data_IF_862700028078
#
_entry.id   IF_862700028078
#
_cell.length_a   1.000
_cell.length_b   1.000
_cell.length_c   1.000
_cell.angle_alpha   90.00
_cell.angle_beta   90.00
_cell.angle_gamma   90.00
#
_symmetry.space_group_name_H-M   'P 1'
#
loop_
_entity.id
_entity.type
_entity.pdbx_description
1 polymer ?
#
# COMPACT_ATOMS: atom_id res chain seq x y z
N UNK A 1 53.56 -46.46 -1.65
CA UNK A 1 54.48 -45.70 -2.76
C UNK A 1 53.48 -45.65 -3.95
N UNK A 2 53.00 -44.88 -4.18
CA UNK A 2 52.07 -43.69 -3.76
C UNK A 2 51.41 -42.76 -4.91
N UNK A 3 50.36 -42.80 -4.30
CA UNK A 3 49.06 -42.69 -5.50
C UNK A 3 48.75 -41.63 -5.38
N UNK A 4 48.64 -40.97 -6.71
CA UNK A 4 48.28 -39.21 -7.13
C UNK A 4 47.20 -38.91 -6.54
N UNK A 5 46.89 -38.09 -5.47
CA UNK A 5 46.06 -37.28 -4.88
C UNK A 5 45.65 -35.62 -5.60
N UNK A 6 44.63 -35.73 -6.68
CA UNK A 6 44.82 -34.09 -7.21
C UNK A 6 43.47 -33.75 -6.31
N UNK A 7 43.23 -33.12 -4.98
CA UNK A 7 42.56 -32.20 -4.95
C UNK A 7 42.44 -31.12 -5.40
N UNK A 8 41.32 -30.93 -6.40
CA UNK A 8 41.14 -29.58 -6.87
C UNK A 8 39.72 -29.14 -6.04
N UNK A 9 39.90 -28.41 -4.75
CA UNK A 9 38.63 -27.29 -4.32
C UNK A 9 37.93 -26.84 -5.37
N UNK A 10 37.14 -27.06 -6.16
CA UNK A 10 36.21 -26.38 -6.59
C UNK A 10 34.50 -26.18 -5.79
N UNK A 11 35.23 -24.86 -4.89
CA UNK A 11 33.98 -24.49 -4.53
C UNK A 11 32.55 -24.24 -5.50
N UNK A 12 31.41 -25.04 -5.29
CA UNK A 12 30.25 -25.38 -5.76
C UNK A 12 29.65 -23.47 -5.48
N UNK A 13 29.07 -22.77 -6.46
CA UNK A 13 28.74 -21.27 -6.07
C UNK A 13 27.26 -22.32 -6.46
N UNK A 14 26.53 -22.45 -5.64
CA UNK A 14 25.03 -22.93 -5.64
C UNK A 14 24.31 -21.75 -5.89
N UNK A 15 23.56 -21.71 -6.95
CA UNK A 15 22.95 -20.68 -7.65
C UNK A 15 21.68 -20.70 -6.81
N UNK A 16 21.57 -19.80 -5.52
CA UNK A 16 20.12 -20.29 -5.14
C UNK A 16 19.82 -18.90 -5.86
N UNK A 17 18.51 -19.14 -6.49
CA UNK A 17 17.41 -19.05 -7.37
C UNK A 17 16.44 -18.35 -6.15
N UNK A 18 16.78 -16.84 -5.74
CA UNK A 18 15.92 -16.09 -4.98
C UNK A 18 15.33 -15.51 -6.04
N UNK A 19 13.37 -15.92 -6.34
CA UNK A 19 12.72 -15.41 -6.49
C UNK A 19 13.13 -13.73 -6.27
N UNK A 20 13.14 -12.81 -7.24
CA UNK A 20 13.36 -11.47 -7.72
C UNK A 20 11.74 -10.85 -7.31
N UNK A 21 11.95 -10.41 -6.30
CA UNK A 21 10.69 -9.45 -5.33
C UNK A 21 11.06 -8.10 -6.25
N UNK A 22 10.24 -7.78 -7.29
CA UNK A 22 10.56 -6.07 -7.95
C UNK A 22 10.37 -5.12 -7.93
N UNK A 23 11.16 -5.10 -5.84
CA UNK A 23 11.72 -3.91 -5.21
C UNK A 23 12.86 -4.26 -4.30
N UNK A 24 13.59 -5.32 -4.71
CA UNK A 24 14.73 -5.26 -4.72
C UNK A 24 15.29 -4.14 -5.25
N UNK A 25 16.00 -3.12 -4.31
CA UNK A 25 17.05 -2.07 -4.27
C UNK A 25 17.71 -2.01 -6.02
N UNK A 26 17.75 -3.25 -6.66
CA UNK A 26 18.07 -3.25 -7.89
C UNK A 26 17.31 -2.35 -9.46
N UNK A 27 16.21 -2.38 -8.65
CA UNK A 27 15.19 -1.72 -10.35
C UNK A 27 15.54 -0.04 -10.00
N UNK A 28 15.82 0.54 -8.52
CA UNK A 28 16.34 1.73 -8.72
C UNK A 28 17.17 1.99 -9.19
N UNK A 29 17.86 1.49 -9.12
CA UNK A 29 19.24 1.52 -8.86
C UNK A 29 19.92 2.09 -10.81
N UNK A 30 18.76 1.08 -11.87
CA UNK A 30 19.19 0.79 -13.10
C UNK A 30 18.58 2.32 -13.94
N UNK A 31 18.04 3.42 -13.03
CA UNK A 31 17.25 4.51 -14.25
C UNK A 31 17.93 5.75 -13.71
N UNK A 32 18.28 5.73 -11.87
CA UNK A 32 18.37 6.92 -11.72
C UNK A 32 20.07 7.44 -11.90
N UNK A 33 20.68 8.56 -11.83
CA UNK A 33 22.17 9.37 -12.04
C UNK A 33 22.51 8.94 -10.36
N UNK A 34 24.17 8.97 -10.30
CA UNK A 34 24.62 8.91 -9.37
C UNK A 34 24.46 9.17 -8.09
N UNK A 35 23.78 10.99 -7.86
CA UNK A 35 22.90 11.36 -7.05
C UNK A 35 21.99 10.46 -6.55
N UNK A 36 21.43 9.57 -7.23
CA UNK A 36 20.25 8.84 -6.57
C UNK A 36 20.50 7.89 -5.18
N UNK A 37 21.38 7.28 -5.55
CA UNK A 37 21.86 6.15 -4.37
C UNK A 37 21.92 6.65 -2.87
N UNK A 38 21.56 7.94 -2.56
CA UNK A 38 22.20 8.62 -1.40
C UNK A 38 20.22 8.27 -0.82
N UNK A 39 19.40 8.56 -1.60
CA UNK A 39 17.72 8.50 -1.48
C UNK A 39 17.55 7.23 -1.70
N UNK A 40 17.90 6.41 -2.72
CA UNK A 40 17.04 4.84 -2.93
C UNK A 40 16.79 3.74 -1.73
N UNK A 41 17.47 3.98 -0.35
CA UNK A 41 17.19 3.17 0.92
C UNK A 41 15.94 3.56 1.08
N UNK A 42 15.36 5.35 1.33
CA UNK A 42 14.85 5.98 1.95
C UNK A 42 13.82 6.20 0.74
N UNK A 43 13.58 5.81 -0.41
CA UNK A 43 12.38 6.11 -1.43
C UNK A 43 11.83 4.57 -0.96
N UNK A 44 12.85 3.30 -1.52
CA UNK A 44 12.17 2.23 -0.99
C UNK A 44 11.29 2.08 0.02
N UNK A 45 11.76 2.02 1.38
CA UNK A 45 11.44 2.18 2.52
C UNK A 45 9.90 2.98 2.40
N UNK A 46 10.27 4.50 1.76
CA UNK A 46 8.57 5.20 1.22
C UNK A 46 7.74 4.50 0.54
N UNK A 47 8.25 3.98 -0.50
CA UNK A 47 7.30 3.14 -0.92
C UNK A 47 6.80 1.89 -0.59
N UNK A 48 7.59 1.62 0.68
CA UNK A 48 6.80 0.03 1.02
C UNK A 48 5.87 0.73 2.47
N UNK A 49 6.04 1.90 2.80
CA UNK A 49 5.07 2.46 4.06
C UNK A 49 3.67 2.99 3.69
N UNK A 50 4.02 3.09 1.68
CA UNK A 50 2.31 3.38 0.71
C UNK A 50 1.96 2.57 0.77
N UNK A 51 2.20 1.00 0.73
CA UNK A 51 1.62 -0.54 0.37
C UNK A 51 1.10 -1.01 1.61
N UNK A 52 2.02 -0.92 2.66
CA UNK A 52 1.54 -1.34 4.00
C UNK A 52 0.10 -0.34 4.26
N UNK A 53 0.43 0.91 4.09
CA UNK A 53 -0.87 1.81 4.45
C UNK A 53 -2.07 1.44 3.33
N UNK A 54 -1.49 1.20 1.85
CA UNK A 54 -2.35 0.15 1.04
C UNK A 54 -3.34 -0.50 1.76
N UNK A 55 -1.98 -1.69 2.10
CA UNK A 55 -2.78 -3.05 2.65
C UNK A 55 -3.82 -2.63 3.83
N UNK A 56 -3.47 -2.00 4.82
CA UNK A 56 -4.15 -0.81 6.09
C UNK A 56 -5.91 -0.25 5.19
N UNK A 57 -5.78 0.07 4.29
CA UNK A 57 -7.04 0.90 3.49
C UNK A 57 -8.20 -0.08 2.95
N UNK A 58 -7.38 -0.76 2.45
CA UNK A 58 -8.20 -2.11 1.43
C UNK A 58 -8.17 -3.35 2.06
N UNK A 59 -7.86 -3.30 3.64
CA UNK A 59 -7.73 -4.62 4.56
C UNK A 59 -9.29 -5.52 4.23
N UNK A 60 -10.60 -5.27 4.22
CA UNK A 60 -11.78 -5.66 4.30
C UNK A 60 -12.53 -4.98 2.55
N UNK A 61 -11.81 -4.85 2.14
CA UNK A 61 -12.38 -4.93 0.50
C UNK A 61 -12.25 -5.92 -0.49
N UNK A 62 -12.61 -6.08 -1.53
CA UNK A 62 -12.19 -7.70 -2.06
C UNK A 62 -11.31 -7.72 -2.66
N UNK A 63 -10.56 -6.85 -3.05
CA UNK A 63 -9.27 -6.16 -3.58
C UNK A 63 -8.41 -5.57 -2.38
N UNK A 64 -7.61 -6.49 -2.00
CA UNK A 64 -6.61 -6.62 -0.32
C UNK A 64 -5.48 -5.81 -0.57
N UNK A 65 -4.92 -5.48 -1.54
CA UNK A 65 -3.79 -5.30 -1.73
C UNK A 65 -2.42 -5.92 -1.74
N UNK A 66 -2.39 -7.02 -3.00
CA UNK A 66 -1.62 -8.16 -2.57
C UNK A 66 -0.26 -7.69 -2.78
N UNK A 67 0.43 -8.70 -2.17
CA UNK A 67 2.13 -7.93 -2.08
C UNK A 67 2.66 -7.83 -3.59
N UNK A 68 1.84 -8.57 -4.41
CA UNK A 68 2.46 -8.42 -5.83
C UNK A 68 2.07 -7.03 -6.71
N UNK A 69 0.90 -6.06 -6.14
CA UNK A 69 0.11 -5.15 -6.60
C UNK A 69 1.98 -4.05 -6.99
N UNK A 70 2.06 -4.04 -6.53
CA UNK A 70 3.66 -3.53 -6.46
C UNK A 70 4.52 -3.52 -7.93
N UNK A 71 4.14 -4.93 -8.19
CA UNK A 71 5.21 -5.38 -9.33
C UNK A 71 4.03 -5.79 -10.29
N UNK A 72 2.71 -5.15 -9.88
CA UNK A 72 2.24 -5.02 -11.51
C UNK A 72 2.37 -3.57 -11.97
N UNK A 73 2.85 -2.78 -11.89
CA UNK A 73 3.06 -1.78 -12.81
C UNK A 73 4.62 -1.68 -13.39
N UNK A 74 5.52 -2.58 -13.15
CA UNK A 74 6.93 -2.66 -14.09
C UNK A 74 6.89 -3.67 -14.55
N UNK A 75 6.81 -3.86 -15.75
CA UNK A 75 7.18 -4.50 -17.11
C UNK A 75 7.29 -5.80 -16.67
N UNK A 76 5.74 -6.39 -17.70
CA UNK A 76 5.81 -8.20 -18.29
C UNK A 76 4.70 -8.93 -17.87
N UNK A 77 3.89 -8.44 -16.54
CA UNK A 77 2.26 -8.66 -16.71
C UNK A 77 1.45 -7.86 -16.32
N UNK A 78 -0.01 -7.85 -17.37
CA UNK A 78 -0.79 -7.52 -17.86
C UNK A 78 -0.59 -5.62 -17.04
N UNK A 79 -0.24 -4.98 -17.51
CA UNK A 79 -0.64 -3.55 -17.00
C UNK A 79 -1.97 -3.30 -17.12
N UNK A 80 -2.85 -3.66 -15.86
CA UNK A 80 -4.38 -3.58 -15.69
C UNK A 80 -4.06 -1.99 -15.52
N UNK A 81 -5.04 -1.06 -16.09
CA UNK A 81 -4.69 0.22 -15.54
C UNK A 81 -6.34 0.64 -14.84
N UNK A 82 -6.50 -0.12 -13.74
CA UNK A 82 -8.13 -0.58 -13.07
C UNK A 82 -7.69 0.69 -11.93
N UNK A 83 -8.84 1.13 -11.53
CA UNK A 83 -8.68 1.77 -9.82
C UNK A 83 -7.93 2.12 -8.96
N UNK A 84 -7.67 0.61 -8.65
CA UNK A 84 -6.88 -0.32 -7.56
C UNK A 84 -5.29 0.42 -7.94
N UNK A 85 -4.99 0.04 -9.37
CA UNK A 85 -3.74 0.43 -9.62
C UNK A 85 -3.06 2.04 -9.55
N UNK A 86 -4.54 3.19 -9.87
CA UNK A 86 -4.04 4.61 -9.81
C UNK A 86 -3.92 4.83 -8.42
N UNK A 87 -4.60 3.77 -7.58
CA UNK A 87 -4.19 4.23 -6.10
C UNK A 87 -2.85 3.62 -5.37
N UNK A 88 -2.03 2.54 -5.81
CA UNK A 88 -1.42 1.75 -5.42
C UNK A 88 -0.17 3.29 -6.09
N UNK A 89 -0.08 3.86 -7.21
CA UNK A 89 0.71 4.68 -7.91
C UNK A 89 0.85 6.24 -6.46
N UNK A 90 -0.59 6.71 -6.42
CA UNK A 90 -0.66 7.76 -5.61
C UNK A 90 0.03 7.17 -4.40
N UNK A 91 -0.74 6.73 -3.46
CA UNK A 91 0.07 6.48 -2.13
C UNK A 91 1.22 6.36 -2.20
N UNK A 92 1.60 4.90 -3.22
CA UNK A 92 3.42 4.85 -2.90
C UNK A 92 4.19 5.91 -3.69
N UNK A 93 4.01 6.89 -3.87
CA UNK A 93 4.40 8.11 -4.72
C UNK A 93 4.00 9.18 -3.31
N UNK A 94 3.09 9.17 -2.93
CA UNK A 94 2.80 9.76 -1.50
C UNK A 94 3.49 9.36 -0.03
N UNK A 95 4.19 8.01 0.01
CA UNK A 95 4.96 7.43 0.83
C UNK A 95 6.25 7.63 0.79
N UNK A 96 6.78 8.13 -0.39
CA UNK A 96 7.85 8.55 -0.70
C UNK A 96 8.66 9.44 -0.38
N UNK A 97 7.42 10.39 -0.70
CA UNK A 97 7.33 11.65 -0.95
C UNK A 97 7.63 12.57 0.93
N UNK A 98 6.22 11.67 1.71
CA UNK A 98 6.43 11.61 3.07
C UNK A 98 7.81 11.08 4.31
N UNK A 99 8.31 10.12 3.61
CA UNK A 99 9.56 9.68 4.21
C UNK A 99 11.12 10.36 4.04
N UNK A 100 10.88 11.01 2.49
CA UNK A 100 11.68 11.77 2.04
C UNK A 100 11.51 13.17 2.83
N UNK A 101 10.39 13.82 2.59
CA UNK A 101 10.08 15.16 3.57
C UNK A 101 10.34 14.69 5.10
N UNK A 102 10.26 13.84 5.61
CA UNK A 102 10.62 13.60 7.01
C UNK A 102 12.06 13.82 7.40
N UNK A 103 12.67 13.00 6.77
CA UNK A 103 13.99 12.83 6.69
C UNK A 103 14.95 13.90 6.44
N UNK A 104 14.62 14.63 5.00
CA UNK A 104 15.11 16.44 5.33
C UNK A 104 14.69 16.70 6.51
N UNK A 105 13.91 17.36 7.06
CA UNK A 105 13.20 17.89 8.15
C UNK A 105 14.16 17.56 9.80
N UNK A 106 14.47 15.86 9.48
CA UNK A 106 15.18 15.46 10.52
C UNK A 106 16.82 15.55 10.41
N UNK A 107 17.19 16.41 8.98
CA UNK A 107 18.59 16.47 9.09
C UNK A 107 19.42 15.09 8.72
N UNK A 108 18.88 14.05 8.40
CA UNK A 108 19.20 12.53 7.72
C UNK A 108 20.17 12.97 6.61
N UNK A 109 19.62 14.02 5.41
CA UNK A 109 20.91 14.17 4.10
C UNK A 109 21.05 15.97 4.08
N UNK A 110 22.04 16.25 3.49
CA UNK A 110 23.17 17.26 4.11
C UNK A 110 22.48 18.16 2.63
N UNK A 111 21.79 17.57 1.90
CA UNK A 111 21.08 18.92 0.15
C UNK A 111 19.60 19.25 0.06
N UNK A 112 19.11 18.86 1.52
CA UNK A 112 17.67 19.46 1.94
C UNK A 112 17.91 19.88 2.99
N UNK A 113 16.60 20.67 3.54
CA UNK A 113 16.20 21.36 4.99
C UNK A 113 15.13 21.97 5.21
N UNK A 114 14.53 22.35 5.88
CA UNK A 114 13.25 22.92 6.03
C UNK A 114 12.75 24.32 5.17
N UNK A 115 11.49 24.21 4.91
CA UNK A 115 10.93 25.75 4.31
C UNK A 115 11.01 26.73 4.96
N UNK A 116 11.80 27.95 4.30
CA UNK A 116 12.55 29.06 4.92
C UNK A 116 11.69 30.33 4.36
N UNK A 117 10.37 29.61 3.03
CA UNK A 117 9.57 30.82 2.84
C UNK A 117 8.25 31.01 3.75
N UNK A 118 8.00 31.93 4.56
CA UNK A 118 6.97 32.62 4.94
C UNK A 118 5.35 32.46 4.00
N UNK A 119 5.77 32.39 2.81
CA UNK A 119 4.54 32.36 2.24
C UNK A 119 4.79 30.96 1.93
N UNK A 120 4.35 29.36 2.09
CA UNK A 120 4.18 28.35 2.07
C UNK A 120 3.65 28.78 0.47
N UNK A 121 4.50 28.29 -0.57
CA UNK A 121 4.15 28.65 -2.41
C UNK A 121 3.44 27.03 -2.77
N UNK A 122 3.59 26.50 -1.54
CA UNK A 122 3.32 24.76 -2.09
C UNK A 122 2.93 24.14 -0.92
N UNK A 123 1.32 24.45 -0.53
CA UNK A 123 1.04 23.94 0.89
C UNK A 123 0.28 22.70 -0.30
N UNK A 124 0.92 21.56 0.29
CA UNK A 124 0.30 20.29 -0.18
C UNK A 124 -1.30 19.83 0.38
N UNK A 125 -2.14 19.51 -0.01
CA UNK A 125 -3.79 19.20 0.74
C UNK A 125 -3.41 18.92 2.13
N UNK A 126 -2.79 18.08 2.67
CA UNK A 126 -2.27 17.31 3.75
C UNK A 126 -1.92 17.82 4.74
N UNK A 127 -1.39 18.80 4.15
CA UNK A 127 -0.28 19.63 5.58
C UNK A 127 -1.02 20.43 6.58
N UNK A 128 -0.72 20.40 7.74
CA UNK A 128 -1.11 20.72 9.10
C UNK A 128 -0.23 22.20 9.49
N UNK A 129 -0.71 23.20 9.60
CA UNK A 129 -0.01 24.16 10.56
C UNK A 129 -0.45 23.45 12.25
N UNK A 130 0.91 23.51 12.67
CA UNK A 130 1.03 23.26 13.81
C UNK A 130 1.51 24.41 14.64
N UNK A 131 1.30 24.24 15.54
CA UNK A 131 1.47 25.38 16.94
C UNK A 131 2.11 25.09 18.38
N UNK A 132 3.33 25.50 18.74
CA UNK A 132 3.85 25.43 19.87
C UNK A 132 3.31 26.53 20.91
N UNK A 133 2.85 26.68 21.89
CA UNK A 133 2.84 27.49 22.86
C UNK A 133 3.91 27.93 23.67
N UNK A 134 4.31 29.01 23.71
CA UNK A 134 5.14 29.57 24.98
C UNK A 134 5.48 30.69 25.62
N UNK A 135 3.61 30.91 26.19
CA UNK A 135 3.25 32.39 26.58
C UNK A 135 3.87 31.54 28.08
N UNK A 136 3.35 33.02 29.04
CA UNK A 136 3.88 32.57 30.36
C UNK A 136 2.92 31.39 30.93
N UNK A 137 3.75 30.99 32.39
CA UNK A 137 3.04 29.59 32.69
C UNK A 137 1.99 28.41 31.59
N UNK A 138 2.95 28.59 30.07
CA UNK A 138 2.42 27.56 29.11
C UNK A 138 1.31 28.09 28.28
N UNK A 139 0.86 29.28 28.32
CA UNK A 139 0.16 30.15 27.96
C UNK A 139 -0.04 30.33 26.24
N UNK A 140 -0.71 30.71 25.17
CA UNK A 140 -0.52 29.97 23.92
C UNK A 140 -0.69 32.02 23.82
N UNK A 141 -0.53 33.01 24.59
CA UNK A 141 -0.55 34.07 24.10
C UNK A 141 0.18 34.80 23.32
N UNK A 142 1.85 33.97 23.40
CA UNK A 142 2.73 33.85 22.48
C UNK A 142 2.87 31.75 21.87
N UNK A 143 2.93 32.09 20.68
CA UNK A 143 3.07 30.90 20.23
C UNK A 143 3.89 30.80 18.58
N UNK A 144 4.62 29.74 18.20
CA UNK A 144 5.08 30.21 16.57
C UNK A 144 4.38 28.80 16.29
N UNK A 145 4.48 28.94 15.09
CA UNK A 145 3.87 27.59 14.04
C UNK A 145 4.62 27.40 13.31
N UNK A 146 4.58 26.52 12.46
CA UNK A 146 4.96 25.92 11.29
C UNK A 146 4.59 24.89 10.47
N UNK A 147 4.25 24.67 9.14
CA UNK A 147 3.49 23.50 8.71
C UNK A 147 4.69 22.15 8.65
N UNK A 148 3.74 21.05 9.06
CA UNK A 148 4.17 19.71 9.21
C UNK A 148 3.51 19.11 8.47
N UNK A 149 3.65 17.66 7.68
CA UNK A 149 2.90 16.49 7.73
C UNK A 149 2.29 16.39 8.30
N UNK A 150 0.97 15.54 7.70
CA UNK A 150 -0.01 15.14 8.86
C UNK A 150 0.80 13.90 8.94
N UNK A 151 -0.01 13.09 9.82
CA UNK A 151 0.05 11.46 10.13
C UNK A 151 -0.37 10.78 8.75
N UNK A 152 0.61 9.93 8.30
CA UNK A 152 0.46 9.08 7.09
C UNK A 152 -0.78 7.97 6.91
N UNK A 153 -1.65 8.54 8.15
CA UNK A 153 -2.94 7.18 7.72
C UNK A 153 -4.26 8.38 7.57
N UNK A 154 -3.80 9.81 7.44
CA UNK A 154 -4.66 10.52 7.32
C UNK A 154 -4.44 10.73 5.75
N UNK A 155 -3.06 10.95 5.28
CA UNK A 155 -2.79 10.85 3.79
C UNK A 155 -3.53 9.83 3.13
N UNK A 156 -3.38 8.74 3.87
CA UNK A 156 -4.47 7.16 3.08
C UNK A 156 -5.51 7.36 3.07
N UNK A 157 -6.37 7.85 4.14
CA UNK A 157 -7.96 8.26 4.21
C UNK A 157 -8.22 9.27 3.20
N UNK A 158 -7.76 10.56 3.40
CA UNK A 158 -7.69 11.26 2.11
C UNK A 158 -7.37 10.57 0.49
N UNK A 159 -6.37 9.71 -0.02
CA UNK A 159 -6.40 9.40 -0.91
C UNK A 159 -7.08 8.33 -1.10
N UNK A 160 -8.05 7.22 -0.59
CA UNK A 160 -8.99 6.40 -0.19
C UNK A 160 -10.33 7.40 -0.41
N UNK A 161 -10.61 8.33 -0.34
CA UNK A 161 -11.67 9.43 -0.68
C UNK A 161 -11.68 9.35 -1.82
N UNK A 162 -10.62 9.63 -2.41
CA UNK A 162 -10.35 9.95 -3.71
C UNK A 162 -10.44 8.99 -5.07
N UNK A 163 -9.93 7.63 -3.99
CA UNK A 163 -10.23 6.53 -5.33
C UNK A 163 -11.63 6.08 -5.41
N UNK A 164 -12.62 6.48 -4.20
CA UNK A 164 -14.01 6.12 -4.32
C UNK A 164 -14.74 6.65 -5.26
N UNK A 165 -13.84 7.75 -5.41
CA UNK A 165 -14.42 9.24 -6.12
C UNK A 165 -13.56 9.61 -7.43
N UNK A 166 -12.82 8.21 -7.97
CA UNK A 166 -11.57 8.15 -9.17
C UNK A 166 -12.75 7.85 -10.27
N UNK A 167 -12.07 9.17 -11.58
CA UNK A 167 -12.79 8.74 -12.37
C UNK A 167 -12.23 8.26 -13.90
N UNK A 168 -13.10 7.41 -14.65
CA UNK A 168 -12.75 6.64 -15.97
C UNK A 168 -12.87 7.61 -16.98
N UNK A 169 -11.73 7.41 -17.63
CA UNK A 169 -11.07 8.37 -18.88
C UNK A 169 -11.08 7.60 -20.37
N UNK A 170 -11.72 7.87 -21.27
CA UNK A 170 -11.95 7.03 -22.82
C UNK A 170 -11.11 7.79 -23.24
N UNK A 171 -9.87 6.83 -23.93
CA UNK A 171 -9.08 7.77 -24.67
C UNK A 171 -9.89 7.71 -26.45
N UNK A 172 -9.58 8.52 -27.06
CA UNK A 172 -10.39 8.38 -28.22
C UNK A 172 -8.70 7.64 -29.17
N UNK A 173 -9.45 6.67 -30.07
CA UNK A 173 -9.14 6.02 -31.00
C UNK A 173 -8.66 6.61 -32.08
N UNK A 174 -9.29 7.59 -32.65
CA UNK A 174 -8.85 8.37 -33.80
C UNK A 174 -7.72 8.85 -34.05
N UNK A 175 -7.08 9.48 -32.89
CA UNK A 175 -5.84 10.28 -32.30
C UNK A 175 -4.32 9.66 -32.30
N UNK A 176 -4.93 8.01 -31.67
CA UNK A 176 -3.38 7.17 -31.96
C UNK A 176 -3.34 6.55 -33.61
N UNK A 177 -3.35 7.03 -34.46
CA UNK A 177 -3.05 7.26 -35.97
C UNK A 177 -2.36 7.74 -36.49
N UNK A 178 -1.80 9.23 -35.37
CA UNK A 178 -0.88 10.30 -35.77
C UNK A 178 0.32 9.31 -35.21
N UNK A 179 1.50 8.78 -36.82
CA UNK A 179 2.24 8.40 -36.07
C UNK A 179 3.17 8.66 -35.11
N UNK A 180 4.46 7.37 -34.66
CA UNK A 180 4.98 7.65 -33.75
C UNK A 180 5.87 8.84 -33.52
N UNK A 181 5.38 10.14 -33.98
CA UNK A 181 6.19 11.38 -33.28
C UNK A 181 6.65 11.72 -31.69
N UNK A 182 7.67 11.63 -31.28
CA UNK A 182 7.92 11.77 -29.54
C UNK A 182 7.03 13.06 -29.01
N UNK A 183 6.14 14.27 -29.97
CA UNK A 183 4.87 14.78 -29.44
C UNK A 183 3.96 14.42 -29.11
N UNK A 184 3.72 13.01 -29.44
CA UNK A 184 2.28 12.84 -28.89
C UNK A 184 2.29 12.98 -27.48
N UNK A 185 1.96 13.46 -26.57
CA UNK A 185 1.75 13.96 -25.30
C UNK A 185 0.46 14.56 -25.67
N UNK A 186 -0.33 13.57 -25.25
CA UNK A 186 -2.07 13.73 -24.60
C UNK A 186 -2.02 14.86 -23.77
N UNK A 187 -2.59 16.01 -24.41
CA UNK A 187 -2.66 17.05 -23.60
C UNK A 187 -4.21 17.12 -23.32
N UNK A 188 -4.78 16.67 -22.01
CA UNK A 188 -6.41 16.89 -22.10
C UNK A 188 -6.50 18.79 -22.52
N UNK A 189 -7.63 18.68 -23.07
CA UNK A 189 -8.14 20.37 -23.16
C UNK A 189 -7.87 21.25 -22.49
N UNK A 190 -7.33 22.17 -22.29
CA UNK A 190 -7.54 23.61 -21.22
C UNK A 190 -8.49 23.54 -20.44
N UNK A 191 -9.86 22.94 -20.96
CA UNK A 191 -11.12 23.53 -19.81
C UNK A 191 -11.04 22.48 -18.81
N UNK A 192 -10.56 20.80 -18.87
CA UNK A 192 -10.57 19.80 -17.96
C UNK A 192 -9.34 20.12 -17.25
N UNK A 193 -8.47 21.01 -17.58
CA UNK A 193 -7.24 20.48 -16.55
C UNK A 193 -7.26 21.30 -15.19
N UNK A 194 -7.77 22.13 -14.59
CA UNK A 194 -7.77 23.14 -13.19
C UNK A 194 -8.58 22.11 -12.00
N UNK A 195 -9.32 20.97 -12.29
CA UNK A 195 -10.12 20.47 -11.30
C UNK A 195 -9.36 18.44 -11.30
N UNK A 196 -8.55 18.31 -12.18
CA UNK A 196 -8.45 16.55 -12.09
C UNK A 196 -7.02 16.50 -11.32
N UNK A 197 -5.86 17.68 -11.37
CA UNK A 197 -4.80 17.69 -10.81
C UNK A 197 -4.39 17.23 -9.47
N UNK A 198 -5.94 16.79 -8.60
CA UNK A 198 -6.06 16.38 -7.37
C UNK A 198 -6.67 14.81 -7.18
N UNK A 199 -7.39 14.67 -8.40
CA UNK A 199 -8.14 13.78 -8.75
C UNK A 199 -7.57 12.22 -9.56
N UNK A 200 -8.10 10.78 -8.95
CA UNK A 200 -7.52 9.78 -9.73
C UNK A 200 -8.00 9.39 -10.33
N UNK A 201 -7.07 8.70 -11.96
CA UNK A 201 -7.96 8.56 -13.23
C UNK A 201 -7.33 7.14 -13.22
N UNK A 202 -8.28 6.03 -14.17
CA UNK A 202 -8.22 5.17 -14.25
C UNK A 202 -8.66 4.71 -16.41
N UNK A 203 -8.07 3.85 -16.14
CA UNK A 203 -8.46 3.90 -17.70
C UNK A 203 -9.56 2.25 -18.24
N UNK A 204 -9.29 1.22 -17.40
CA UNK A 204 -9.77 -0.27 -17.59
C UNK A 204 -11.02 -0.51 -16.34
N UNK A 205 -12.14 -0.95 -16.59
CA UNK A 205 -12.57 -1.35 -15.30
C UNK A 205 -12.11 -2.41 -14.72
N UNK A 206 -12.57 -2.35 -13.11
CA UNK A 206 -11.69 -3.44 -12.18
C UNK A 206 -12.73 -4.89 -12.59
N UNK A 207 -11.61 -5.73 -12.84
CA UNK A 207 -12.21 -7.43 -13.00
C UNK A 207 -12.58 -7.77 -11.74
N UNK A 208 -13.56 -8.63 -11.52
CA UNK A 208 -14.28 -9.63 -10.36
C UNK A 208 -13.04 -10.24 -9.88
N UNK A 209 -12.89 -9.85 -8.36
CA UNK A 209 -11.95 -9.87 -7.31
C UNK A 209 -12.71 -11.09 -6.17
N UNK A 210 -13.84 -11.89 -6.52
CA UNK A 210 -14.01 -12.56 -5.80
C UNK A 210 -13.85 -13.89 -5.96
N UNK A 211 -13.51 -14.11 -7.44
CA UNK A 211 -12.81 -15.21 -8.20
C UNK A 211 -11.28 -15.52 -8.37
N UNK A 212 -10.67 -16.44 -8.09
CA UNK A 212 -9.81 -16.48 -8.08
C UNK A 212 -8.70 -16.35 -9.50
N UNK A 213 -8.02 -16.05 -9.86
CA UNK A 213 -7.74 -15.78 -11.39
C UNK A 213 -6.11 -15.74 -11.46
N UNK A 214 -4.92 -16.48 -11.67
CA UNK A 214 -3.92 -17.29 -11.61
C UNK A 214 -2.89 -16.28 -12.53
N UNK A 215 -3.59 -16.11 -14.09
CA UNK A 215 -3.04 -15.39 -15.29
C UNK A 215 -3.34 -13.61 -14.34
N UNK A 216 -4.18 -13.26 -13.72
CA UNK A 216 -4.37 -11.61 -13.44
C UNK A 216 -3.92 -11.67 -12.02
N UNK A 217 -3.24 -12.27 -11.24
CA UNK A 217 -2.80 -12.26 -9.84
C UNK A 217 -3.60 -11.75 -8.90
N UNK A 218 -4.73 -12.21 -9.49
CA UNK A 218 -6.35 -12.36 -8.23
C UNK A 218 -6.25 -13.43 -7.20
N UNK A 219 -6.04 -13.53 -5.86
CA UNK A 219 -6.48 -14.26 -5.19
C UNK A 219 -7.53 -14.82 -4.80
N UNK A 220 -8.56 -14.45 -5.38
CA UNK A 220 -10.08 -14.64 -4.59
C UNK A 220 -10.58 -14.32 -3.04
N UNK A 221 -11.41 -14.01 -3.11
CA UNK A 221 -11.85 -14.07 -1.18
C UNK A 221 -11.86 -15.07 -0.71
N UNK A 222 -12.17 -16.31 -1.00
CA UNK A 222 -12.07 -17.61 -0.14
C UNK A 222 -10.94 -17.42 1.01
N UNK A 223 -11.51 -18.14 2.20
CA UNK A 223 -10.01 -18.11 3.19
C UNK A 223 -10.22 -16.74 3.96
N UNK A 224 -10.47 -15.68 3.19
CA UNK A 224 -10.70 -14.78 4.14
C UNK A 224 -11.31 -13.98 5.25
N UNK A 225 -10.42 -13.46 6.44
CA UNK A 225 -11.00 -13.12 7.61
C UNK A 225 -12.07 -11.98 7.11
N UNK A 226 -13.63 -11.66 7.64
CA UNK A 226 -14.11 -10.75 7.57
C UNK A 226 -15.09 -10.74 9.42
N UNK A 227 -15.54 -9.23 9.31
CA UNK A 227 -15.94 -8.88 10.69
C UNK A 227 -17.16 -8.96 10.19
N UNK A 228 -18.02 -9.55 12.00
CA UNK A 228 -19.41 -9.34 12.31
C UNK A 228 -19.58 -8.80 13.11
N UNK A 229 -20.32 -7.74 13.54
CA UNK A 229 -21.09 -6.89 14.55
C UNK A 229 -19.88 -6.66 15.52
N UNK A 230 -18.74 -6.16 15.31
CA UNK A 230 -17.89 -5.56 16.11
C UNK A 230 -17.75 -4.26 17.47
N UNK A 231 -17.88 -3.83 18.15
CA UNK A 231 -18.09 -2.68 19.02
C UNK A 231 -17.11 -1.31 18.64
N UNK A 232 -16.05 -1.50 17.95
CA UNK A 232 -15.33 -0.65 18.08
C UNK A 232 -14.84 -0.58 16.50
N UNK A 233 -15.46 -1.47 15.83
CA UNK A 233 -15.33 -0.95 14.21
C UNK A 233 -15.90 0.13 13.27
N UNK A 234 -16.07 0.50 11.86
CA UNK A 234 -16.95 1.51 11.07
C UNK A 234 -18.03 0.34 10.45
N UNK A 235 -19.32 1.00 10.16
CA UNK A 235 -20.73 0.35 9.82
C UNK A 235 -20.02 0.06 8.71
N UNK A 236 -19.17 0.16 8.06
CA UNK A 236 -19.03 -0.55 6.64
C UNK A 236 -17.80 -1.53 6.64
N UNK A 237 -16.64 -1.53 8.01
CA UNK A 237 -16.46 -3.02 8.16
C UNK A 237 -16.97 -3.89 8.54
N UNK A 238 -18.07 -3.82 9.30
CA UNK A 238 -19.25 -4.81 10.52
C UNK A 238 -19.59 -5.15 9.31
N UNK A 239 -20.12 -4.72 7.92
CA UNK A 239 -20.91 -5.04 6.72
C UNK A 239 -19.37 -6.36 5.70
N UNK A 240 -18.17 -6.43 6.17
CA UNK A 240 -17.42 -7.33 5.28
C UNK A 240 -17.55 -8.26 5.02
N UNK A 241 -18.27 -9.30 5.95
CA UNK A 241 -18.92 -11.04 5.69
C UNK A 241 -19.85 -10.93 4.48
N UNK A 242 -20.23 -9.51 4.66
CA UNK A 242 -21.94 -9.52 3.33
C UNK A 242 -20.79 -9.08 1.82
N UNK A 243 -19.77 -8.45 1.89
CA UNK A 243 -19.11 -8.04 0.50
C UNK A 243 -17.86 -9.00 -0.10
N UNK A 244 -17.49 -9.60 1.19
CA UNK A 244 -16.71 -10.25 0.94
C UNK A 244 -17.25 -11.80 0.42
N UNK A 245 -18.06 -12.57 1.20
CA UNK A 245 -17.92 -13.87 1.35
C UNK A 245 -20.11 -14.20 0.60
N UNK A 246 -20.76 -13.06 1.44
CA UNK A 246 -21.97 -13.96 0.87
C UNK A 246 -22.46 -13.31 -0.51
N UNK A 247 -21.76 -11.82 -0.67
CA UNK A 247 -22.20 -11.09 -2.23
C UNK A 247 -21.15 -11.86 -3.35
N UNK A 248 -20.04 -12.68 -2.98
CA UNK A 248 -19.10 -13.61 -4.13
C UNK A 248 -19.41 -15.12 -3.96
N UNK A 249 -20.65 -15.45 -3.08
CA UNK A 249 -20.97 -16.31 -3.01
C UNK A 249 -20.91 -17.50 -2.47
N UNK A 250 -20.00 -17.47 -1.02
CA UNK A 250 -19.14 -18.10 -0.08
C UNK A 250 -20.23 -18.18 1.20
N UNK A 251 -20.18 -19.01 1.98
CA UNK A 251 -20.65 -19.15 3.23
C UNK A 251 -19.64 -18.45 4.22
N UNK A 252 -20.18 -17.95 5.73
CA UNK A 252 -19.34 -17.45 6.24
C UNK A 252 -18.97 -18.50 7.93
N UNK A 253 -17.91 -18.81 7.73
CA UNK A 253 -17.75 -19.94 8.63
C UNK A 253 -16.90 -18.93 10.26
N UNK A 254 -17.78 -19.50 10.93
CA UNK A 254 -17.30 -18.55 12.66
C UNK A 254 -16.14 -19.63 13.49
N UNK A 255 -15.06 -18.80 13.50
CA UNK A 255 -13.48 -19.86 14.23
C UNK A 255 -13.24 -19.17 15.55
N UNK A 256 -13.44 -19.78 16.80
CA UNK A 256 -13.21 -19.44 17.51
C UNK A 256 -11.66 -19.99 17.86
N UNK A 257 -10.94 -18.68 18.02
CA UNK A 257 -9.48 -18.53 17.89
C UNK A 257 -9.01 -18.42 19.50
N UNK A 258 -7.94 -19.00 19.88
CA UNK A 258 -7.05 -18.22 21.26
C UNK A 258 -6.54 -17.24 20.73
N UNK A 259 -6.72 -15.81 21.45
CA UNK A 259 -5.56 -14.34 21.17
C UNK A 259 -5.04 -14.01 22.43
N UNK A 260 -3.97 -13.75 22.34
CA UNK A 260 -2.99 -13.09 23.34
C UNK A 260 -3.20 -11.71 23.39
N UNK A 261 -3.33 -11.38 24.75
CA UNK A 261 -3.88 -9.75 24.53
C UNK A 261 -2.66 -9.54 26.50
N UNK A 262 -2.05 -7.89 26.07
CA UNK A 262 -1.29 -7.53 27.08
C UNK A 262 -2.50 -6.92 28.09
N UNK A 263 -2.64 -7.60 29.47
CA UNK A 263 -3.45 -7.31 30.57
C UNK A 263 -3.21 -6.77 31.35
N UNK A 264 -3.89 -6.35 32.52
CA UNK A 264 -3.18 -6.28 33.85
C UNK A 264 -2.08 -5.19 34.28
N UNK A 265 -1.78 -4.24 33.05
CA UNK A 265 -0.80 -3.51 32.72
C UNK A 265 -0.79 -2.54 34.17
N UNK A 266 -0.01 -2.36 34.67
CA UNK A 266 1.07 -1.77 35.72
C UNK A 266 1.87 -1.28 35.82
N UNK A 267 2.36 0.37 35.87
CA UNK A 267 3.32 1.52 35.98
C UNK A 267 4.26 1.23 36.89
N UNK A 268 5.29 0.86 37.10
CA UNK A 268 6.19 0.98 38.05
C UNK A 268 6.68 2.22 38.30
N UNK A 269 7.49 2.97 39.09
CA UNK A 269 7.40 4.02 39.46
C UNK A 269 8.75 4.06 39.20
N UNK A 270 9.66 3.84 37.45
CA UNK A 270 10.61 4.36 37.29
C UNK A 270 10.41 4.36 35.52
N UNK A 271 9.44 4.50 34.87
CA UNK A 271 8.93 5.04 33.72
C UNK A 271 8.55 3.36 32.72
N UNK A 272 8.82 2.46 33.59
CA UNK A 272 8.00 0.92 32.81
C UNK A 272 6.92 0.45 32.88
N UNK A 273 6.11 0.50 31.98
CA UNK A 273 4.87 -0.35 32.12
C UNK A 273 4.74 -1.99 31.75
N UNK A 274 5.01 -2.68 33.00
CA UNK A 274 5.07 -4.19 33.16
C UNK A 274 3.18 -4.64 33.23
N UNK A 275 3.14 -5.46 32.17
CA UNK A 275 1.65 -5.99 31.73
C UNK A 275 1.96 -7.37 31.64
N UNK A 276 0.56 -8.27 32.37
CA UNK A 276 0.42 -9.82 32.25
C UNK A 276 0.21 -10.10 30.87
N UNK A 277 0.43 -11.46 30.34
CA UNK A 277 -0.19 -11.80 29.01
C UNK A 277 -1.44 -12.44 29.30
N UNK A 278 -2.49 -12.22 28.69
CA UNK A 278 -3.87 -12.93 29.15
C UNK A 278 -4.05 -13.62 27.74
N UNK A 279 -4.66 -14.88 28.00
CA UNK A 279 -5.25 -15.65 27.03
C UNK A 279 -6.83 -15.29 26.95
N UNK A 280 -7.38 -15.05 25.98
CA UNK A 280 -8.94 -14.48 25.46
C UNK A 280 -9.73 -15.19 24.70
N UNK A 281 -10.33 -15.97 24.12
CA UNK A 281 -11.18 -16.49 22.87
C UNK A 281 -12.02 -15.87 22.14
N UNK A 282 -11.58 -15.23 21.48
CA UNK A 282 -12.14 -14.56 19.86
C UNK A 282 -12.81 -15.50 19.02
N UNK A 283 -13.77 -14.92 18.91
CA UNK A 283 -14.75 -15.58 17.49
C UNK A 283 -14.10 -14.89 16.13
N UNK A 284 -13.84 -15.47 15.54
CA UNK A 284 -13.40 -14.62 14.05
C UNK A 284 -14.11 -15.25 12.93
N UNK A 285 -14.50 -14.39 11.59
CA UNK A 285 -15.32 -15.53 10.70
C UNK A 285 -14.52 -15.18 9.56
N UNK A 286 -14.85 -16.30 8.88
CA UNK A 286 -13.72 -16.58 7.88
C UNK A 286 -14.75 -16.72 6.17
N UNK A 287 -14.25 -16.42 5.48
CA UNK A 287 -14.98 -16.80 4.00
C UNK A 287 -15.09 -18.19 3.43
N UNK A 288 -15.88 -19.24 3.10
CA UNK A 288 -15.52 -20.63 2.49
C UNK A 288 -16.38 -20.70 1.90
N UNK A 289 -16.09 -21.90 0.70
CA UNK A 289 -16.82 -22.57 -0.48
C UNK A 289 -17.86 -23.35 0.98
N UNK A 290 -19.03 -23.95 0.23
CA UNK A 290 -19.95 -24.45 0.35
C UNK A 290 -19.70 -26.17 0.66
N UNK A 291 -19.30 -27.24 1.02
CA UNK A 291 -19.01 -28.55 1.17
C UNK A 291 -19.60 -28.87 0.12
N UNK A 292 -20.36 -28.59 -0.75
CA UNK A 292 -21.15 -29.30 -1.97
C UNK A 292 -20.75 -28.84 -3.14
N UNK A 293 -19.97 -28.26 -3.30
CA UNK A 293 -19.34 -27.16 -4.88
C UNK A 293 -18.29 -27.86 -5.28
N UNK A 294 -17.57 -28.94 -4.61
CA UNK A 294 -15.69 -29.56 -4.95
C UNK A 294 -16.45 -31.08 -5.33
N UNK A 295 -16.86 -31.15 -6.43
CA UNK A 295 -17.28 -31.96 -6.95
C UNK A 295 -17.38 -32.00 -8.52
N UNK A 296 -16.57 -31.69 -9.45
CA UNK A 296 -17.06 -31.54 -11.05
C UNK A 296 -16.52 -31.31 -11.48
N UNK A 297 -14.81 -31.42 -11.56
CA UNK A 297 -13.93 -31.12 -12.66
C UNK A 297 -12.25 -32.58 -11.97
N UNK A 298 -12.85 -33.44 -12.95
CA UNK A 298 -12.09 -34.67 -13.49
C UNK A 298 -12.40 -36.15 -13.28
N UNK A 299 -13.31 -36.12 -14.02
CA UNK A 299 -13.20 -37.57 -14.68
C UNK A 299 -13.73 -36.80 -16.07
N UNK A 300 -12.56 -36.75 -16.88
CA UNK A 300 -12.78 -37.15 -18.55
C UNK A 300 -12.85 -38.21 -18.51
N UNK A 301 -14.00 -38.41 -20.12
CA UNK A 301 -13.82 -39.78 -21.01
C UNK A 301 -12.43 -40.45 -20.59
N UNK A 302 -12.85 -41.76 -20.00
CA UNK A 302 -12.12 -43.33 -21.05
C UNK A 302 -12.53 -43.48 -22.30
#
# INVERSE_FOLDING_TARGET
MGDLFMLWVTMGIGCATFGASAWSVNNFLITGPKAYLTYTTSVALGAQSGIEECKFQFAWERWNCPENALQLSTHNRLRSATRETSFIHAISSAGVMYTITKNCSMGDFENCGCDESKNGKTVRATMKRICKCHGISGSCSIQTCWLQLADFREMGNYLKAKYDQALKIEMDKRQLRAGNSAEGCWAPTEAFLPSIEAELIFLEDSPDYCTRNSSLGIYGTEGRECLQKSHNTSKWEQRSCGHLCTECGLQVEERRTEAMSSCNCKFQWCCTVKCDQCRHVVNKYYCMRSPGSAQTWGKGRA
#
